data_IF_089204178755
#
_entry.id   IF_089204178755
#
_cell.length_a   1.000
_cell.length_b   1.000
_cell.length_c   1.000
_cell.angle_alpha   90.00
_cell.angle_beta   90.00
_cell.angle_gamma   90.00
#
_symmetry.space_group_name_H-M   'P 1'
#
loop_
_entity.id
_entity.type
_entity.pdbx_description
1 polymer ?
#
# COMPACT_ATOMS: atom_id res chain seq x y z
N UNK A 1 11.06 -2.93 15.99
CA UNK A 1 11.01 -3.79 14.73
C UNK A 1 9.96 -4.61 15.31
N UNK A 2 9.35 -4.98 14.12
CA UNK A 2 7.83 -5.92 14.19
C UNK A 2 8.29 -6.74 13.16
N UNK A 3 8.40 -8.05 13.22
CA UNK A 3 8.39 -9.14 12.10
C UNK A 3 6.79 -9.90 11.68
N UNK A 4 6.58 -10.24 10.84
CA UNK A 4 5.06 -10.68 10.38
C UNK A 4 5.20 -11.41 9.61
N UNK A 5 4.22 -12.64 9.63
CA UNK A 5 4.21 -13.84 9.22
C UNK A 5 2.36 -13.59 8.52
N UNK A 6 2.01 -14.14 7.16
CA UNK A 6 1.18 -14.65 6.52
C UNK A 6 0.24 -14.84 7.70
N UNK A 7 0.39 -16.05 8.28
CA UNK A 7 -0.46 -16.30 9.56
C UNK A 7 -0.91 -15.54 10.77
N UNK A 8 0.28 -14.56 10.55
CA UNK A 8 -0.34 -13.86 12.44
C UNK A 8 -1.50 -12.31 11.67
N UNK A 9 -1.87 -12.11 10.58
CA UNK A 9 -2.63 -11.46 9.73
C UNK A 9 -3.90 -12.30 9.38
N UNK A 10 -3.60 -14.18 9.32
CA UNK A 10 -5.27 -14.70 8.77
C UNK A 10 -5.58 -14.95 9.71
N UNK A 11 -4.67 -15.53 11.24
CA UNK A 11 -5.35 -15.91 12.16
C UNK A 11 -6.03 -14.85 13.49
N UNK A 12 -7.73 -14.88 13.55
CA UNK A 12 -7.89 -13.90 14.02
C UNK A 12 -7.24 -13.84 15.58
N UNK A 13 -6.95 -15.11 16.32
CA UNK A 13 -6.27 -14.61 17.63
C UNK A 13 -5.01 -14.00 17.18
N UNK A 14 -4.07 -14.45 16.65
CA UNK A 14 -2.42 -13.53 16.13
C UNK A 14 -2.94 -12.20 15.68
N UNK A 15 -4.11 -12.07 14.28
CA UNK A 15 -4.41 -10.52 13.83
C UNK A 15 -4.63 -9.61 15.32
N UNK A 16 -5.64 -10.13 16.51
CA UNK A 16 -6.07 -9.29 17.09
C UNK A 16 -4.54 -9.37 18.29
N UNK A 17 -3.67 -10.03 18.66
CA UNK A 17 -2.72 -9.91 19.25
C UNK A 17 -1.56 -8.76 18.52
N UNK A 18 -1.61 -8.88 17.35
CA UNK A 18 -0.89 -7.42 16.34
C UNK A 18 -1.22 -6.56 16.83
N UNK A 19 -2.40 -6.39 16.31
CA UNK A 19 -3.23 -5.28 16.49
C UNK A 19 -2.99 -4.39 17.44
N UNK A 20 -3.24 -5.19 18.99
CA UNK A 20 -3.28 -4.57 20.19
C UNK A 20 -1.77 -3.54 20.53
N UNK A 21 -0.72 -4.97 19.85
CA UNK A 21 0.64 -4.68 19.96
C UNK A 21 1.08 -3.24 19.10
N UNK A 22 0.72 -3.10 18.05
CA UNK A 22 0.89 -1.94 17.38
C UNK A 22 -0.10 -0.69 17.77
N UNK A 23 -1.08 -0.91 18.38
CA UNK A 23 -2.06 0.20 19.18
C UNK A 23 -0.89 0.63 20.40
N UNK A 24 -0.82 -0.27 21.48
CA UNK A 24 0.22 0.00 22.43
C UNK A 24 1.92 0.89 21.92
N UNK A 25 2.02 0.64 20.74
CA UNK A 25 3.71 1.20 20.63
C UNK A 25 2.97 2.51 19.33
N UNK A 26 2.13 2.78 19.39
CA UNK A 26 1.43 4.20 18.52
C UNK A 26 1.05 5.23 19.85
N UNK A 27 0.28 4.73 20.40
CA UNK A 27 -0.08 5.03 21.80
C UNK A 27 1.14 5.39 23.12
N UNK A 28 2.46 5.07 22.80
CA UNK A 28 3.64 5.40 23.22
C UNK A 28 4.48 6.24 22.40
N UNK A 29 4.07 6.43 21.29
CA UNK A 29 4.24 7.25 20.07
C UNK A 29 5.70 6.82 19.58
N UNK A 30 5.66 5.49 19.65
CA UNK A 30 7.00 4.01 18.93
C UNK A 30 7.00 4.20 17.90
N UNK A 31 7.23 4.47 16.53
CA UNK A 31 7.25 3.82 14.95
C UNK A 31 7.40 2.92 14.81
N UNK A 32 6.52 2.24 14.56
CA UNK A 32 6.61 0.36 14.25
C UNK A 32 7.37 0.44 12.76
N UNK A 33 8.49 -0.11 12.61
CA UNK A 33 9.12 -0.72 11.22
C UNK A 33 9.14 -2.51 11.23
N UNK A 34 8.05 -2.37 9.92
CA UNK A 34 7.85 -3.88 9.90
C UNK A 34 8.32 -4.70 8.65
N UNK A 35 8.69 -5.87 8.60
CA UNK A 35 9.10 -6.20 8.06
C UNK A 35 7.99 -8.09 7.57
N UNK A 36 8.36 -8.23 6.98
CA UNK A 36 8.24 -9.91 6.62
C UNK A 36 9.09 -10.99 7.49
N UNK A 37 9.08 -11.80 8.01
CA UNK A 37 9.55 -12.73 9.54
C UNK A 37 10.10 -13.88 8.64
N UNK A 38 10.66 -13.86 7.53
CA UNK A 38 11.37 -14.92 6.67
C UNK A 38 12.55 -15.73 6.86
N UNK A 39 12.35 -15.81 8.33
CA UNK A 39 13.40 -16.56 8.96
C UNK A 39 12.62 -17.69 9.02
N UNK A 40 11.31 -17.58 9.55
CA UNK A 40 10.12 -18.64 9.53
C UNK A 40 8.80 -19.10 8.91
N UNK A 41 9.51 -18.62 7.49
CA UNK A 41 8.17 -18.54 6.56
C UNK A 41 8.85 -19.48 5.25
N UNK A 42 8.29 -20.15 4.90
CA UNK A 42 8.26 -20.79 3.50
C UNK A 42 8.17 -20.38 2.53
N UNK A 43 8.95 -20.78 1.24
CA UNK A 43 8.59 -20.05 -0.26
C UNK A 43 6.91 -20.20 -0.73
N UNK A 44 6.05 -20.65 -0.03
CA UNK A 44 4.89 -21.24 -0.63
C UNK A 44 3.73 -20.23 0.02
N UNK A 45 4.31 -19.59 1.27
CA UNK A 45 3.56 -18.75 2.26
C UNK A 45 3.61 -17.05 2.51
N UNK A 46 4.38 -16.73 1.18
CA UNK A 46 5.48 -15.53 1.26
C UNK A 46 4.26 -13.99 1.17
N UNK A 47 3.98 -13.60 1.97
CA UNK A 47 3.64 -12.48 1.20
C UNK A 47 3.74 -11.40 -0.22
N UNK A 48 4.85 -12.41 -0.77
CA UNK A 48 4.85 -11.60 -2.53
C UNK A 48 5.74 -10.35 -2.32
N UNK A 49 4.81 -9.60 -2.04
CA UNK A 49 5.80 -8.03 -1.83
C UNK A 49 5.30 -7.21 -0.44
N UNK A 50 6.72 -6.62 -0.08
CA UNK A 50 6.26 -5.24 1.20
C UNK A 50 4.74 -4.38 0.75
N UNK A 51 4.53 -4.09 -0.60
CA UNK A 51 3.60 -3.39 -1.11
C UNK A 51 2.41 -3.95 -0.46
N UNK A 52 2.08 -5.03 -0.59
CA UNK A 52 1.00 -6.23 0.06
C UNK A 52 1.18 -5.98 1.68
N UNK A 53 2.33 -6.29 2.28
CA UNK A 53 2.42 -6.20 3.50
C UNK A 53 1.78 -4.82 4.27
N UNK A 54 2.52 -4.17 3.84
CA UNK A 54 2.00 -2.54 4.10
C UNK A 54 0.67 -2.02 4.09
N UNK A 55 -0.04 -2.79 3.16
CA UNK A 55 -1.94 -2.30 2.57
C UNK A 55 -2.01 -3.28 3.91
N UNK A 56 -1.92 -4.39 4.23
CA UNK A 56 -2.61 -5.09 5.05
C UNK A 56 -2.16 -4.92 6.70
N UNK A 57 -0.61 -3.68 7.04
CA UNK A 57 -0.73 -3.49 8.07
C UNK A 57 -1.22 -2.09 8.04
N UNK A 58 -1.84 -1.77 6.90
CA UNK A 58 -2.28 -0.43 7.55
C UNK A 58 -4.17 -1.07 7.54
N UNK A 59 -4.73 -1.84 6.80
CA UNK A 59 -5.54 -2.54 7.71
C UNK A 59 -5.77 -2.87 9.22
N UNK A 60 -4.84 -3.28 9.23
CA UNK A 60 -4.80 -3.68 10.96
C UNK A 60 -4.46 -2.63 11.92
N UNK A 61 -3.91 -1.74 11.59
CA UNK A 61 -4.53 -0.59 12.55
C UNK A 61 -5.16 0.80 12.41
N UNK A 62 -6.10 0.28 10.78
CA UNK A 62 -7.17 1.09 10.46
C UNK A 62 -6.60 2.87 9.97
N UNK A 63 -5.30 2.81 9.45
CA UNK A 63 -4.60 3.56 8.69
C UNK A 63 -5.70 4.30 7.79
N UNK A 64 -5.35 6.00 7.40
CA UNK A 64 -6.70 6.50 6.53
C UNK A 64 -5.69 6.81 5.79
N UNK A 65 -4.35 6.50 5.62
CA UNK A 65 -3.93 6.87 4.19
C UNK A 65 -2.68 5.73 4.14
N UNK A 66 -2.33 5.26 3.27
CA UNK A 66 -1.05 3.87 2.60
C UNK A 66 -0.52 4.92 1.99
N UNK A 67 1.34 5.59 2.07
CA UNK A 67 1.82 5.46 1.34
C UNK A 67 2.81 4.84 0.96
N UNK A 68 2.83 5.06 -0.53
CA UNK A 68 3.51 3.83 -1.15
C UNK A 68 5.03 4.62 -1.99
N UNK A 69 6.48 4.15 -1.43
CA UNK A 69 7.46 5.62 -2.02
C UNK A 69 7.85 4.18 -2.89
N UNK A 70 8.46 4.58 -4.09
CA UNK A 70 8.51 4.21 -5.80
C UNK A 70 9.71 4.80 -6.04
N UNK A 71 10.77 4.51 -7.05
CA UNK A 71 11.31 5.46 -7.89
C UNK A 71 10.54 6.08 -8.90
N UNK A 72 9.36 5.66 -9.09
CA UNK A 72 9.01 6.32 -10.42
C UNK A 72 7.84 7.70 -9.63
N UNK A 73 7.68 8.76 -10.24
CA UNK A 73 6.98 9.84 -9.77
C UNK A 73 5.27 9.64 -9.64
N UNK A 74 4.60 8.62 -9.83
CA UNK A 74 3.49 8.00 -9.32
C UNK A 74 2.91 6.75 -10.74
N UNK A 75 1.91 6.78 -10.56
CA UNK A 75 1.39 6.35 -11.71
C UNK A 75 1.02 7.06 -13.27
N UNK A 76 1.21 6.37 -14.17
CA UNK A 76 1.59 7.81 -15.45
C UNK A 76 0.31 6.58 -16.33
N UNK A 77 -0.15 7.37 -17.20
CA UNK A 77 -1.52 7.48 -18.27
C UNK A 77 -0.68 5.97 -19.45
N UNK A 78 0.34 5.93 -19.46
CA UNK A 78 0.75 4.33 -19.74
C UNK A 78 2.44 4.51 -19.61
N UNK A 79 3.00 3.43 -20.40
CA UNK A 79 4.57 3.36 -20.13
C UNK A 79 5.28 4.30 -20.18
N UNK A 80 5.74 5.48 -19.88
CA UNK A 80 6.86 6.03 -20.42
C UNK A 80 8.08 6.21 -21.60
N UNK A 81 8.50 4.55 -21.02
CA UNK A 81 9.38 4.17 -22.36
C UNK A 81 8.87 3.86 -23.58
N UNK A 82 7.40 3.23 -23.96
CA UNK A 82 6.55 2.94 -24.68
C UNK A 82 5.58 4.29 -25.61
N UNK A 83 5.75 5.08 -24.62
CA UNK A 83 4.65 6.01 -24.57
C UNK A 83 5.76 7.45 -24.42
N UNK A 84 6.04 8.64 -24.99
CA UNK A 84 6.43 9.52 -24.84
C UNK A 84 5.80 10.72 -24.05
N UNK A 85 4.79 10.51 -24.29
CA UNK A 85 3.52 11.61 -24.25
C UNK A 85 2.33 11.21 -22.91
N UNK A 86 3.22 10.30 -22.05
CA UNK A 86 2.31 9.44 -20.48
C UNK A 86 2.45 10.81 -19.67
N UNK A 87 1.20 10.69 -19.14
CA UNK A 87 1.35 12.48 -18.34
C UNK A 87 1.37 11.42 -16.36
N UNK A 88 1.03 12.31 -15.67
CA UNK A 88 1.05 11.97 -14.26
C UNK A 88 -0.17 11.58 -14.22
N UNK A 89 -1.12 10.53 -13.64
CA UNK A 89 -2.41 10.68 -12.91
C UNK A 89 -2.19 10.99 -11.76
N UNK A 90 -2.91 12.18 -11.68
CA UNK A 90 -2.94 12.56 -10.02
C UNK A 90 -3.92 12.34 -9.57
N UNK A 91 -5.24 11.97 -9.71
CA UNK A 91 -5.99 11.27 -8.36
C UNK A 91 -6.95 10.21 -9.55
N UNK A 92 -7.58 8.99 -8.83
CA UNK A 92 -8.43 7.91 -9.78
C UNK A 92 -9.02 6.95 -8.46
N UNK A 93 -9.76 6.41 -8.60
CA UNK A 93 -10.49 5.42 -7.77
C UNK A 93 -9.72 4.35 -7.35
N UNK A 94 -9.52 3.91 -5.97
CA UNK A 94 -8.65 2.39 -6.27
C UNK A 94 -9.29 1.46 -6.57
N UNK A 95 -10.90 1.63 -7.29
CA UNK A 95 -11.30 0.33 -7.49
C UNK A 95 -11.53 0.51 -9.09
N UNK A 96 -11.13 1.45 -9.94
CA UNK A 96 -10.75 1.38 -11.38
C UNK A 96 -10.12 0.29 -11.86
N UNK A 97 -11.00 0.35 -13.10
CA UNK A 97 -10.71 -0.89 -14.00
C UNK A 97 -9.67 -0.40 -14.68
N UNK A 98 -9.88 0.75 -15.08
CA UNK A 98 -8.65 1.86 -16.01
C UNK A 98 -6.97 1.26 -15.70
N UNK A 99 -6.81 1.51 -14.47
CA UNK A 99 -5.79 1.00 -13.32
C UNK A 99 -4.96 -0.15 -13.80
N UNK A 100 -5.56 -1.47 -13.89
CA UNK A 100 -4.89 -2.66 -14.62
C UNK A 100 -4.13 -2.20 -16.00
N UNK A 101 -4.81 -1.51 -16.67
CA UNK A 101 -4.45 -0.86 -18.39
C UNK A 101 -3.07 -0.06 -18.41
N UNK A 102 -3.16 0.87 -17.37
CA UNK A 102 -1.84 1.56 -17.06
C UNK A 102 -0.41 1.35 -16.14
N UNK A 103 -1.26 0.05 -15.41
CA UNK A 103 0.11 -0.42 -15.07
C UNK A 103 1.31 -1.55 -15.86
N UNK A 104 0.56 -1.78 -17.33
CA UNK A 104 1.17 -2.58 -17.84
C UNK A 104 1.02 -3.37 -17.58
N UNK A 105 1.96 -4.66 -19.08
CA UNK A 105 2.26 -6.01 -18.49
C UNK A 105 3.48 -5.88 -17.62
N UNK A 106 3.36 -6.16 -16.54
CA UNK A 106 4.85 -5.73 -15.71
C UNK A 106 6.16 -7.24 -16.07
N UNK A 107 6.90 -5.80 -16.39
CA UNK A 107 8.07 -7.00 -16.62
C UNK A 107 8.49 -7.97 -15.51
N UNK A 108 8.38 -8.72 -17.06
CA UNK A 108 8.67 -10.62 -16.17
C UNK A 108 9.49 -10.82 -15.46
N UNK A 109 10.85 -9.78 -14.74
CA UNK A 109 11.50 -10.05 -14.21
C UNK A 109 11.52 -8.96 -12.99
N UNK A 110 10.60 -8.70 -12.29
CA UNK A 110 10.56 -7.64 -11.64
C UNK A 110 9.07 -8.15 -10.67
N UNK A 111 9.75 -8.67 -9.49
CA UNK A 111 8.83 -8.60 -8.32
C UNK A 111 8.71 -7.31 -7.39
N UNK A 112 7.51 -6.30 -7.46
CA UNK A 112 7.34 -5.10 -7.14
C UNK A 112 7.25 -3.48 -8.18
N UNK A 113 6.73 -4.60 -9.67
CA UNK A 113 5.82 -3.46 -10.59
C UNK A 113 4.61 -2.57 -9.62
N UNK A 114 4.45 -2.00 -11.25
CA UNK A 114 2.89 -1.10 -10.17
C UNK A 114 2.04 -1.31 -10.32
N UNK A 115 1.75 -2.74 -11.06
CA UNK A 115 0.59 -3.94 -10.33
C UNK A 115 0.46 -3.90 -9.44
N UNK A 116 1.26 -4.53 -8.38
CA UNK A 116 1.38 -4.56 -7.13
C UNK A 116 1.18 -3.43 -6.00
N UNK A 117 1.26 -2.01 -6.53
CA UNK A 117 1.20 -1.34 -5.78
C UNK A 117 -0.33 -0.84 -5.96
N UNK A 118 -1.06 -1.29 -6.94
CA UNK A 118 -2.28 -1.00 -7.73
C UNK A 118 -3.41 -2.25 -6.92
N UNK A 119 -2.82 -3.49 -6.29
CA UNK A 119 -3.17 -4.72 -5.48
C UNK A 119 -3.41 -4.07 -4.44
N UNK A 120 -2.44 -3.61 -3.58
CA UNK A 120 -1.61 -3.29 -2.47
C UNK A 120 -3.20 -2.09 -2.09
N UNK A 121 -3.43 -0.71 -2.88
CA UNK A 121 -4.15 0.43 -2.91
C UNK A 121 -5.36 -0.40 -3.14
N UNK A 122 -6.14 -1.52 -3.84
CA UNK A 122 -7.38 -1.81 -3.57
C UNK A 122 -7.51 -2.65 -2.61
N UNK A 123 -6.33 -3.34 -1.67
CA UNK A 123 -6.25 -4.00 -0.41
C UNK A 123 -6.55 -2.88 0.25
N UNK A 124 -5.67 -2.38 1.03
CA UNK A 124 -6.09 -0.82 1.59
C UNK A 124 -7.42 -0.15 1.41
N UNK A 125 -7.75 0.21 0.56
CA UNK A 125 -9.49 0.63 0.22
C UNK A 125 -10.53 -0.01 0.40
N UNK A 126 -10.45 -1.63 1.00
CA UNK A 126 -11.20 -2.12 1.66
C UNK A 126 -12.04 -1.76 2.60
N UNK A 127 -10.61 -0.98 3.61
CA UNK A 127 -10.93 -0.74 4.81
C UNK A 127 -10.92 0.56 4.92
N UNK A 128 -11.07 1.68 3.98
CA UNK A 128 -11.44 3.04 3.53
C UNK A 128 -9.82 3.62 3.42
N UNK A 129 -9.04 3.27 3.68
CA UNK A 129 -7.62 4.12 3.34
C UNK A 129 -7.41 4.11 2.01
N UNK A 130 -6.95 5.82 1.76
CA UNK A 130 -6.27 5.97 0.44
C UNK A 130 -4.86 5.61 0.11
N UNK A 131 -4.57 5.20 -0.97
CA UNK A 131 -3.23 5.02 -1.06
C UNK A 131 -2.68 6.19 -2.04
N UNK A 132 -1.21 6.71 -1.67
CA UNK A 132 -0.84 7.48 -2.54
C UNK A 132 0.47 6.70 -2.98
N UNK A 133 0.84 7.10 -3.92
CA UNK A 133 1.87 6.10 -4.72
C UNK A 133 2.97 7.61 -5.30
N UNK A 134 3.74 7.72 -4.59
CA UNK A 134 5.19 8.93 -4.67
C UNK A 134 6.45 8.43 -4.96
N UNK A 135 7.12 9.18 -5.88
CA UNK A 135 8.78 9.08 -5.68
C UNK A 135 9.63 9.64 -4.06
N UNK A 136 10.35 8.60 -3.92
CA UNK A 136 11.07 8.29 -2.67
C UNK A 136 12.41 8.87 -3.14
N UNK A 137 12.63 9.86 -4.41
CA UNK A 137 13.36 10.29 -4.63
C UNK A 137 13.51 11.91 -4.45
N UNK A 138 11.87 12.41 -4.17
CA UNK A 138 11.78 13.49 -3.93
C UNK A 138 12.15 14.07 -2.96
N UNK A 139 12.56 15.23 -3.06
CA UNK A 139 12.72 15.70 -1.54
C UNK A 139 11.61 15.93 -0.82
N UNK A 140 12.40 15.23 0.95
CA UNK A 140 10.71 15.92 1.62
C UNK A 140 9.80 15.59 1.74
N UNK A 141 9.64 14.62 0.45
CA UNK A 141 8.18 13.80 0.13
C UNK A 141 6.67 14.05 1.25
N UNK A 142 7.54 13.32 2.16
CA UNK A 142 6.85 13.03 3.60
C UNK A 142 6.26 13.61 3.83
N UNK A 143 6.96 14.84 3.76
CA UNK A 143 6.78 15.94 4.61
C UNK A 143 6.04 17.12 3.64
N UNK A 144 6.02 17.13 2.69
CA UNK A 144 5.29 17.57 1.07
C UNK A 144 3.61 17.30 1.30
N UNK A 145 3.75 15.71 1.34
CA UNK A 145 2.47 14.95 1.51
C UNK A 145 1.88 15.57 2.98
N UNK A 146 2.48 15.40 4.18
CA UNK A 146 1.57 15.80 4.88
C UNK A 146 1.12 16.91 5.12
N UNK A 147 1.38 17.98 4.21
CA UNK A 147 1.14 18.76 4.44
C UNK A 147 -0.13 19.00 3.12
N UNK A 148 -0.72 18.08 2.23
CA UNK A 148 -1.71 18.02 1.22
C UNK A 148 -0.83 18.56 0.27
N UNK A 149 0.11 18.57 0.10
CA UNK A 149 0.80 19.03 -1.14
C UNK A 149 0.38 17.84 -2.25
N UNK A 150 -0.38 18.36 -3.57
CA UNK A 150 0.05 17.52 -4.37
C UNK A 150 1.41 16.80 -4.91
N UNK A 151 1.34 15.41 -5.19
CA UNK A 151 2.86 14.99 -4.98
C UNK A 151 2.03 13.28 -5.41
N UNK A 152 2.73 12.70 -6.22
CA UNK A 152 2.33 11.45 -7.28
C UNK A 152 1.30 11.57 -7.75
N UNK A 153 0.58 10.37 -7.07
CA UNK A 153 -0.82 10.22 -7.47
C UNK A 153 -1.93 9.59 -6.42
N UNK A 154 -2.86 10.20 -6.26
CA UNK A 154 -4.14 9.68 -5.30
C UNK A 154 -4.95 8.41 -5.62
N UNK A 155 -4.89 7.19 -5.12
CA UNK A 155 -5.64 6.38 -5.42
C UNK A 155 -6.74 6.28 -4.34
N UNK A 156 -7.97 6.82 -4.44
CA UNK A 156 -9.20 7.30 -3.37
C UNK A 156 -9.73 5.80 -3.03
N UNK A 157 -9.92 5.48 -1.72
CA UNK A 157 -10.81 4.39 -1.35
C UNK A 157 -12.39 4.85 -1.75
N UNK A 158 -13.24 3.82 -1.94
CA UNK A 158 -14.46 4.39 -2.32
C UNK A 158 -15.10 4.76 -0.89
N UNK A 159 -16.20 5.58 -1.02
CA UNK A 159 -17.11 6.38 -0.44
C UNK A 159 -17.81 5.73 0.85
N UNK A 160 -18.32 4.15 0.11
CA UNK A 160 -18.89 3.41 0.86
C UNK A 160 -17.56 1.99 2.14
N UNK A 161 -17.06 2.89 2.62
CA UNK A 161 -15.87 2.27 3.90
C UNK A 161 -16.61 1.90 5.01
N UNK A 162 -17.92 2.55 5.15
CA UNK A 162 -18.98 2.53 6.45
C UNK A 162 -19.10 0.63 6.32
N UNK A 163 -19.81 0.35 5.15
CA UNK A 163 -19.94 -1.22 5.31
C UNK A 163 -18.63 -2.21 5.56
N UNK A 164 -17.73 -1.87 5.25
CA UNK A 164 -16.87 -3.22 5.46
C UNK A 164 -16.54 -3.12 6.75
N UNK A 165 -16.65 -2.36 7.94
CA UNK A 165 -16.22 -2.42 9.03
C UNK A 165 -17.08 -3.10 9.98
N UNK A 166 -18.57 -3.15 8.97
CA UNK A 166 -19.52 -4.63 9.79
C UNK A 166 -19.49 -6.22 9.50
N UNK A 167 -18.50 -6.30 8.65
CA UNK A 167 -18.00 -7.78 8.63
C UNK A 167 -16.98 -8.66 9.09
N UNK A 168 -16.66 -8.13 10.41
CA UNK A 168 -16.10 -8.84 10.99
C UNK A 168 -16.91 -9.32 12.82
#
# INVERSE_FOLDING_TARGET
QILLTHDDLRSRQRYLNARSTFWQLLDLGVVPVVNENDTVVTDEIKFGDNDTLAALVANLIGAETLLLLTDQPGLMTADPEQEPGAELVMTMPAADRALDDMAGEGSALGRGGMITKIQAARIAARSGASTIIASGREPSVISRISRSEKVGTLLTAADESMVARKQW
#
